data_IF_040377884691
#
_entry.id   IF_040377884691
#
_cell.length_a   1.000
_cell.length_b   1.000
_cell.length_c   1.000
_cell.angle_alpha   90.00
_cell.angle_beta   90.00
_cell.angle_gamma   90.00
#
_symmetry.space_group_name_H-M   'P 1'
#
loop_
_entity.id
_entity.type
_entity.pdbx_description
1 polymer ?
#
# COMPACT_ATOMS: atom_id res chain seq x y z
N UNK A 1 -26.51 52.70 8.27
CA UNK A 1 -27.23 51.46 7.81
C UNK A 1 -26.93 51.39 6.47
N UNK A 2 -26.27 50.70 5.62
CA UNK A 2 -26.36 50.31 4.36
C UNK A 2 -25.16 49.15 3.86
N UNK A 3 -24.84 48.47 4.88
CA UNK A 3 -23.83 47.55 4.44
C UNK A 3 -24.35 46.31 4.41
N UNK A 4 -24.95 45.58 5.26
CA UNK A 4 -25.67 44.57 5.54
C UNK A 4 -26.30 44.09 3.85
N UNK A 5 -26.88 45.01 3.05
CA UNK A 5 -27.81 44.45 2.37
C UNK A 5 -27.35 44.02 0.60
N UNK A 6 -25.92 44.04 0.48
CA UNK A 6 -25.06 43.18 -0.87
C UNK A 6 -24.95 41.72 -0.61
N UNK A 7 -24.80 40.76 0.48
CA UNK A 7 -24.24 39.81 0.27
C UNK A 7 -25.67 39.10 0.21
N UNK A 8 -27.01 38.95 -0.09
CA UNK A 8 -27.97 38.53 0.07
C UNK A 8 -29.00 38.24 -1.15
N UNK A 9 -28.22 39.10 -2.65
CA UNK A 9 -28.68 39.29 -3.76
C UNK A 9 -28.40 38.36 -4.84
N UNK A 10 -27.09 37.92 -4.70
CA UNK A 10 -26.61 36.47 -6.00
C UNK A 10 -26.76 34.95 -5.36
N UNK A 11 -28.41 34.26 -5.29
CA UNK A 11 -28.75 33.49 -5.95
C UNK A 11 -28.50 33.11 -7.67
N UNK A 12 -28.49 32.34 -7.99
CA UNK A 12 -28.55 31.65 -8.96
C UNK A 12 -27.42 31.37 -9.90
N UNK A 13 -27.50 30.41 -10.62
CA UNK A 13 -26.98 29.26 -10.56
C UNK A 13 -26.05 28.50 -10.92
N UNK A 14 -24.77 28.46 -10.80
CA UNK A 14 -23.38 27.87 -11.31
C UNK A 14 -23.29 26.57 -11.23
N UNK A 15 -23.95 25.53 -11.84
CA UNK A 15 -23.85 24.25 -12.25
C UNK A 15 -22.06 24.22 -12.62
N UNK A 16 -21.42 23.54 -12.05
CA UNK A 16 -20.11 22.70 -12.79
C UNK A 16 -20.15 21.55 -11.47
N UNK A 17 -20.11 20.26 -11.64
CA UNK A 17 -19.68 19.09 -11.36
C UNK A 17 -18.39 18.94 -10.92
N UNK A 18 -19.02 18.57 -9.10
CA UNK A 18 -18.39 17.99 -8.12
C UNK A 18 -17.80 16.42 -8.71
N UNK A 19 -16.64 16.24 -9.28
CA UNK A 19 -16.00 15.06 -10.20
C UNK A 19 -16.18 14.03 -9.11
N UNK A 20 -16.69 13.04 -9.29
CA UNK A 20 -16.74 11.79 -8.76
C UNK A 20 -15.00 11.21 -8.87
N UNK A 21 -14.54 11.96 -7.36
CA UNK A 21 -13.02 11.07 -7.54
C UNK A 21 -13.32 9.73 -6.96
N UNK A 22 -14.14 8.80 -7.63
CA UNK A 22 -14.09 7.52 -6.69
C UNK A 22 -12.80 7.32 -7.43
N UNK A 23 -11.52 7.31 -6.68
CA UNK A 23 -10.14 6.52 -7.01
C UNK A 23 -10.04 5.15 -6.94
N UNK A 24 -10.30 5.03 -7.90
CA UNK A 24 -10.12 3.47 -8.39
C UNK A 24 -8.73 2.85 -8.14
N UNK A 25 -9.10 2.63 -6.76
CA UNK A 25 -7.97 1.71 -6.07
C UNK A 25 -7.87 0.27 -6.91
N UNK A 26 -7.28 0.67 -8.06
CA UNK A 26 -6.65 -0.62 -8.80
C UNK A 26 -6.14 -1.60 -7.73
N UNK A 27 -6.48 -2.27 -7.02
CA UNK A 27 -5.63 -3.60 -6.49
C UNK A 27 -5.39 -4.45 -7.65
N UNK A 28 -4.75 -3.84 -8.59
CA UNK A 28 -4.21 -4.34 -9.41
C UNK A 28 -2.96 -5.97 -8.91
N UNK A 29 -4.17 -7.30 -8.25
CA UNK A 29 -3.73 -8.65 -7.99
C UNK A 29 -3.15 -9.07 -9.49
N UNK A 30 -2.44 -8.77 -10.04
CA UNK A 30 -1.53 -8.71 -11.30
C UNK A 30 -1.35 -10.36 -10.97
N UNK A 31 -1.52 -11.54 -11.56
CA UNK A 31 -1.26 -12.60 -11.45
C UNK A 31 0.05 -12.98 -12.17
N UNK A 32 0.94 -12.79 -11.33
CA UNK A 32 2.23 -12.93 -11.93
C UNK A 32 2.55 -14.74 -12.20
N UNK A 33 2.56 -14.33 -13.57
CA UNK A 33 3.12 -15.70 -14.28
C UNK A 33 4.58 -15.96 -14.29
N UNK A 34 4.74 -16.80 -12.95
CA UNK A 34 6.27 -17.22 -13.35
C UNK A 34 6.60 -17.83 -14.45
N UNK A 35 7.03 -17.85 -15.14
CA UNK A 35 7.79 -18.75 -16.37
C UNK A 35 8.90 -17.72 -17.10
N UNK A 36 10.12 -17.97 -16.57
CA UNK A 36 10.98 -18.71 -17.87
C UNK A 36 12.32 -17.81 -17.59
N UNK A 37 12.18 -16.72 -17.34
CA UNK A 37 13.95 -16.01 -16.98
C UNK A 37 14.26 -15.48 -16.00
N UNK A 38 13.52 -14.94 -14.56
CA UNK A 38 14.16 -13.97 -13.79
C UNK A 38 13.46 -14.18 -12.78
N UNK A 39 13.15 -15.41 -12.13
CA UNK A 39 12.51 -15.94 -11.22
C UNK A 39 12.99 -15.06 -9.28
N UNK A 40 13.77 -15.71 -9.00
CA UNK A 40 14.59 -14.76 -7.86
C UNK A 40 14.37 -13.07 -8.03
N UNK A 41 14.35 -12.73 -9.34
CA UNK A 41 14.41 -11.01 -9.18
C UNK A 41 12.66 -11.04 -9.26
N UNK A 42 11.98 -11.24 -9.91
CA UNK A 42 10.44 -11.37 -9.81
C UNK A 42 10.23 -11.38 -8.76
N UNK A 43 10.46 -12.68 -8.03
CA UNK A 43 10.22 -13.02 -6.28
C UNK A 43 10.24 -11.96 -6.00
N UNK A 44 11.74 -11.35 -5.66
CA UNK A 44 12.04 -10.36 -4.32
C UNK A 44 11.35 -8.50 -4.68
N UNK A 45 11.29 -8.19 -6.62
CA UNK A 45 10.09 -7.19 -6.49
C UNK A 45 8.84 -7.06 -6.12
N UNK A 46 7.97 -8.61 -6.17
CA UNK A 46 6.94 -8.89 -5.60
C UNK A 46 7.01 -8.33 -4.24
N UNK A 47 7.77 -9.35 -3.54
CA UNK A 47 8.32 -8.71 -1.81
C UNK A 47 8.13 -7.81 -1.87
N UNK A 48 8.99 -6.77 -2.33
CA UNK A 48 9.66 -5.42 -2.22
C UNK A 48 8.05 -4.55 -2.47
N UNK A 49 7.36 -4.91 -3.00
CA UNK A 49 5.79 -4.08 -3.57
C UNK A 49 5.09 -4.28 -2.66
N UNK A 50 4.78 -5.60 -2.37
CA UNK A 50 3.74 -6.35 -1.06
C UNK A 50 4.15 -5.40 0.19
N UNK A 51 5.49 -5.40 0.57
CA UNK A 51 5.74 -4.94 2.27
C UNK A 51 5.08 -3.66 2.10
N UNK A 52 5.72 -2.90 0.99
CA UNK A 52 5.90 -1.37 0.97
C UNK A 52 4.44 -1.07 1.23
N UNK A 53 3.43 -1.72 0.24
CA UNK A 53 2.31 -1.68 -0.10
C UNK A 53 0.99 -1.95 1.10
N UNK A 54 1.26 -2.97 1.68
CA UNK A 54 0.80 -3.58 2.86
C UNK A 54 1.05 -3.57 4.36
N UNK A 55 2.51 -3.45 4.46
CA UNK A 55 3.10 -2.98 5.66
C UNK A 55 4.03 -2.32 6.38
N UNK A 56 4.43 -1.41 5.47
CA UNK A 56 5.33 -0.24 5.31
C UNK A 56 4.41 1.22 4.87
N UNK A 57 3.07 0.87 4.33
CA UNK A 57 2.49 2.18 3.73
C UNK A 57 2.40 3.11 4.95
N UNK A 58 1.78 3.86 4.55
CA UNK A 58 1.46 4.99 6.14
C UNK A 58 -0.26 4.64 6.29
N UNK A 59 -0.20 4.49 7.69
CA UNK A 59 -1.28 3.48 8.05
C UNK A 59 -1.30 2.00 7.81
N UNK A 60 -0.01 1.82 7.47
CA UNK A 60 -0.47 0.20 7.49
C UNK A 60 0.44 -0.12 9.17
N UNK A 61 0.77 -1.51 9.61
CA UNK A 61 1.48 -2.15 11.07
C UNK A 61 2.77 -1.67 11.31
N UNK A 62 3.51 -1.59 9.73
CA UNK A 62 5.11 -1.06 9.98
C UNK A 62 5.59 0.63 9.66
N UNK A 63 3.91 1.11 9.85
CA UNK A 63 4.53 2.49 9.14
C UNK A 63 5.33 3.45 10.18
N UNK A 64 6.60 3.96 9.59
CA UNK A 64 7.34 4.45 9.91
C UNK A 64 8.52 3.92 10.69
N UNK A 65 8.98 2.34 10.36
CA UNK A 65 9.52 1.30 10.40
C UNK A 65 10.22 1.99 9.48
N UNK A 66 11.75 1.59 10.14
CA UNK A 66 12.89 1.45 8.82
C UNK A 66 13.16 -0.21 8.86
N UNK A 67 13.17 -0.71 7.76
CA UNK A 67 13.92 -1.87 6.98
C UNK A 67 15.15 -1.67 7.87
N UNK A 68 15.69 -2.31 8.62
CA UNK A 68 17.08 -2.64 8.79
C UNK A 68 17.54 -4.58 9.54
N UNK A 69 18.69 -4.73 9.39
CA UNK A 69 18.75 -6.29 9.75
C UNK A 69 18.00 -6.68 10.99
N UNK A 70 17.76 -5.98 12.22
CA UNK A 70 17.13 -6.25 13.35
C UNK A 70 15.86 -6.43 12.66
N UNK A 71 14.98 -5.37 12.80
CA UNK A 71 13.54 -5.50 12.45
C UNK A 71 13.43 -6.59 10.98
N UNK A 72 14.29 -6.55 9.95
CA UNK A 72 13.85 -7.53 9.31
C UNK A 72 13.30 -8.90 9.46
N UNK A 73 14.69 -9.79 10.71
CA UNK A 73 14.42 -10.90 11.73
C UNK A 73 13.43 -10.54 12.33
N UNK A 74 13.05 -9.75 13.11
CA UNK A 74 11.90 -10.14 13.81
C UNK A 74 10.58 -10.18 13.14
N UNK A 75 10.51 -9.27 12.16
CA UNK A 75 9.17 -9.16 10.69
C UNK A 75 9.44 -10.66 10.55
N UNK A 76 10.22 -11.39 9.68
CA UNK A 76 10.46 -12.71 9.61
C UNK A 76 9.81 -13.86 10.26
N UNK A 77 10.61 -13.40 11.41
CA UNK A 77 9.86 -14.60 12.38
C UNK A 77 7.96 -14.11 12.69
N UNK A 78 7.44 -12.66 12.94
CA UNK A 78 6.20 -12.41 12.99
C UNK A 78 5.48 -12.96 11.80
N UNK A 79 6.20 -12.86 10.45
CA UNK A 79 5.24 -13.38 9.30
C UNK A 79 5.35 -15.08 9.07
N UNK A 80 6.26 -15.79 9.92
CA UNK A 80 6.39 -17.13 10.27
C UNK A 80 5.42 -18.12 11.30
N UNK A 81 4.88 -16.84 11.89
CA UNK A 81 3.83 -16.90 13.09
C UNK A 81 2.26 -16.18 12.15
N UNK A 82 1.17 -16.98 12.16
CA UNK A 82 0.05 -15.95 11.98
C UNK A 82 -0.37 -15.22 12.24
N UNK A 83 0.57 -14.34 12.42
CA UNK A 83 0.03 -13.42 13.22
C UNK A 83 -0.58 -11.98 12.01
N UNK A 84 -1.06 -11.04 12.47
CA UNK A 84 -1.98 -9.82 11.42
C UNK A 84 -0.69 -9.58 10.51
N UNK A 85 0.56 -8.94 10.69
CA UNK A 85 1.72 -9.29 9.46
C UNK A 85 1.08 -10.06 8.33
N UNK A 86 0.86 -11.33 8.52
CA UNK A 86 0.41 -12.58 7.75
C UNK A 86 -0.95 -12.85 7.44
N UNK A 87 -1.69 -12.21 8.01
CA UNK A 87 -2.89 -11.56 7.35
C UNK A 87 -3.44 -10.81 6.29
N UNK A 88 -2.57 -9.82 6.81
CA UNK A 88 -2.42 -8.21 5.42
C UNK A 88 -2.01 -8.89 4.02
N UNK A 89 -0.86 -10.20 4.09
CA UNK A 89 -0.72 -10.59 2.84
C UNK A 89 -1.23 -12.48 2.38
N UNK A 90 -1.48 -12.52 1.09
CA UNK A 90 -1.68 -13.80 0.39
C UNK A 90 -0.31 -14.41 0.65
N UNK A 91 -0.63 -15.91 0.74
CA UNK A 91 0.68 -16.79 0.72
C UNK A 91 1.37 -16.48 0.15
N UNK A 92 1.65 -16.37 -1.62
CA UNK A 92 2.67 -15.86 -2.73
C UNK A 92 3.10 -14.72 -2.29
N UNK A 93 2.47 -13.05 -1.70
CA UNK A 93 3.06 -12.15 -0.92
C UNK A 93 3.86 -12.29 0.20
N UNK A 94 3.47 -13.48 1.05
CA UNK A 94 4.11 -13.59 2.19
C UNK A 94 5.58 -14.44 1.60
N UNK A 95 5.26 -15.24 0.84
CA UNK A 95 6.66 -15.69 0.59
C UNK A 95 7.70 -14.93 -0.40
N UNK A 96 6.94 -13.93 -0.95
CA UNK A 96 7.82 -13.16 -1.46
C UNK A 96 8.65 -12.03 -0.76
N UNK A 97 7.78 -11.61 0.14
CA UNK A 97 8.12 -10.74 1.30
C UNK A 97 9.53 -11.27 2.14
N UNK A 98 9.19 -12.85 1.92
CA UNK A 98 10.45 -13.77 3.20
C UNK A 98 11.62 -13.21 2.11
N UNK A 99 11.27 -13.80 0.92
CA UNK A 99 12.27 -13.82 -0.13
C UNK A 99 13.28 -11.91 -0.27
N UNK A 100 12.63 -10.91 0.08
CA UNK A 100 13.04 -9.65 0.13
C UNK A 100 13.61 -9.46 1.43
N UNK A 101 13.15 -9.71 2.34
CA UNK A 101 13.79 -9.42 3.96
C UNK A 101 15.06 -10.23 4.34
N UNK A 102 14.96 -11.55 3.80
CA UNK A 102 16.10 -12.35 3.24
C UNK A 102 17.34 -11.47 2.98
N UNK A 103 16.83 -11.32 1.70
CA UNK A 103 18.29 -10.69 0.88
C UNK A 103 19.02 -9.27 1.84
N UNK A 104 20.03 -9.56 1.86
CA UNK A 104 21.36 -8.60 2.74
C UNK A 104 20.73 -6.81 2.15
N UNK A 105 20.94 -6.30 3.06
CA UNK A 105 20.35 -4.90 3.17
C UNK A 105 21.70 -4.08 2.83
#
# INVERSE_FOLDING_TARGET
>A
MTFWNIIMKQLIPFIFIALACTSSSAFASGSYSISGGDQANQAYNLGKSAFYRKLACAGCPLAGQELNESNATEWLTQLSQANELSQKLSTTERDAVIVYLKTPL
#
